data_IF_903035356450
#
_entry.id   IF_903035356450
#
_cell.length_a   1.000
_cell.length_b   1.000
_cell.length_c   1.000
_cell.angle_alpha   90.00
_cell.angle_beta   90.00
_cell.angle_gamma   90.00
#
_symmetry.space_group_name_H-M   'P 1'
#
loop_
_entity.id
_entity.type
_entity.pdbx_description
1 polymer ?
#
# COMPACT_ATOMS: atom_id res chain seq x y z
N UNK A 1 20.94 10.95 5.04
CA UNK A 1 20.02 10.89 5.47
C UNK A 1 18.88 9.31 4.80
N UNK A 2 18.18 8.88 5.75
CA UNK A 2 17.12 7.82 5.60
C UNK A 2 16.45 8.42 4.89
N UNK A 3 16.26 8.08 3.58
CA UNK A 3 15.23 7.95 2.51
C UNK A 3 13.75 6.99 2.85
N UNK A 4 12.97 7.59 2.06
CA UNK A 4 11.62 6.50 1.38
C UNK A 4 12.31 5.18 1.55
N UNK A 5 13.26 5.56 0.49
CA UNK A 5 13.56 4.10 -0.25
C UNK A 5 14.07 3.47 0.44
N UNK A 6 14.77 3.63 1.62
CA UNK A 6 15.16 3.21 2.37
C UNK A 6 14.42 2.71 3.28
N UNK A 7 13.47 3.11 3.69
CA UNK A 7 12.65 2.27 4.66
C UNK A 7 12.01 1.40 4.38
N UNK A 8 11.63 1.41 2.70
CA UNK A 8 10.79 0.47 2.27
C UNK A 8 11.57 -0.46 1.25
N UNK A 9 12.87 -0.23 1.00
CA UNK A 9 13.65 -1.15 0.10
C UNK A 9 14.08 -2.01 0.94
N UNK A 10 13.84 -3.34 -0.08
CA UNK A 10 14.17 -4.88 0.74
C UNK A 10 13.43 -4.89 1.85
N UNK A 11 12.22 -4.74 1.82
CA UNK A 11 10.99 -5.13 2.17
C UNK A 11 10.72 -6.83 2.39
N UNK A 12 10.85 -7.37 3.37
CA UNK A 12 10.47 -8.82 3.20
C UNK A 12 9.28 -8.97 2.54
N UNK A 13 8.85 -9.19 1.37
CA UNK A 13 7.59 -9.10 0.61
C UNK A 13 7.35 -10.81 1.25
N UNK A 14 8.26 -12.00 1.34
CA UNK A 14 8.22 -12.79 1.83
C UNK A 14 7.72 -13.58 3.32
N UNK A 15 7.53 -12.52 4.28
CA UNK A 15 7.48 -12.41 5.58
C UNK A 15 6.07 -12.56 6.12
N UNK A 16 5.90 -13.39 6.63
CA UNK A 16 4.40 -14.35 7.11
C UNK A 16 3.42 -12.49 7.39
N UNK A 17 2.23 -12.47 6.60
CA UNK A 17 1.37 -11.56 6.93
C UNK A 17 -0.17 -12.02 8.06
N UNK A 18 0.30 -11.64 9.07
CA UNK A 18 -0.39 -11.46 10.19
C UNK A 18 -1.86 -10.62 9.63
N UNK A 19 -3.61 -10.95 10.40
CA UNK A 19 -4.21 -10.18 10.14
C UNK A 19 -4.99 -9.79 10.98
N UNK A 20 -5.82 -8.83 11.43
CA UNK A 20 -6.71 -8.69 12.27
C UNK A 20 -8.14 -8.15 11.49
N UNK A 21 -9.24 -8.78 11.93
CA UNK A 21 -10.42 -7.74 11.63
C UNK A 21 -11.76 -8.04 12.38
N UNK A 22 -13.12 -7.66 12.13
CA UNK A 22 -14.07 -8.45 13.03
C UNK A 22 -14.74 -9.47 12.06
N UNK A 23 -14.71 -9.44 10.95
CA UNK A 23 -15.11 -10.94 10.30
C UNK A 23 -14.21 -10.84 9.25
N UNK A 24 -14.44 -12.74 9.15
CA UNK A 24 -13.80 -13.20 7.61
C UNK A 24 -14.48 -14.33 7.80
N UNK A 25 -13.78 -14.59 6.07
CA UNK A 25 -14.87 -15.22 5.12
C UNK A 25 -13.93 -16.37 4.19
N UNK A 26 -13.85 -17.70 4.43
CA UNK A 26 -12.98 -18.47 3.59
C UNK A 26 -13.94 -18.65 2.27
N UNK A 27 -13.93 -18.50 1.14
CA UNK A 27 -13.70 -19.12 0.36
C UNK A 27 -12.68 -19.55 -0.30
N UNK A 28 -13.19 -20.96 -0.39
CA UNK A 28 -12.21 -22.28 -0.21
C UNK A 28 -12.14 -22.65 -2.12
N UNK A 29 -13.19 -22.67 -2.67
CA UNK A 29 -13.24 -22.47 -4.16
C UNK A 29 -12.91 -21.46 -5.13
N UNK A 30 -12.66 -20.52 -4.88
CA UNK A 30 -12.17 -19.35 -5.16
C UNK A 30 -10.55 -19.39 -4.70
N UNK A 31 -9.81 -19.72 -4.05
CA UNK A 31 -8.60 -19.71 -3.32
C UNK A 31 -8.63 -18.29 -2.98
N UNK A 32 -9.46 -17.64 -2.02
CA UNK A 32 -9.65 -16.46 -1.26
C UNK A 32 -10.40 -16.42 0.34
N UNK A 33 -9.70 -15.82 1.05
CA UNK A 33 -9.99 -15.07 2.32
C UNK A 33 -10.90 -13.65 2.23
N UNK A 34 -11.70 -13.20 2.21
CA UNK A 34 -12.82 -11.79 2.57
C UNK A 34 -12.61 -11.28 4.08
N UNK A 35 -11.37 -10.73 4.62
CA UNK A 35 -11.78 -9.51 5.96
C UNK A 35 -12.67 -8.50 5.82
N UNK A 36 -13.15 -8.26 6.75
CA UNK A 36 -13.81 -7.22 6.85
C UNK A 36 -14.35 -6.56 8.28
N UNK A 37 -14.87 -5.16 8.52
CA UNK A 37 -14.85 -4.69 9.71
C UNK A 37 -13.73 -4.06 10.29
N UNK A 38 -12.78 -3.57 9.53
CA UNK A 38 -11.94 -2.97 10.33
C UNK A 38 -10.43 -3.79 9.82
N UNK A 39 -9.91 -4.11 9.00
CA UNK A 39 -8.66 -5.16 8.95
C UNK A 39 -7.39 -4.00 9.32
N UNK A 40 -6.57 -5.02 9.40
CA UNK A 40 -5.11 -4.62 9.41
C UNK A 40 -4.37 -5.62 9.32
N UNK A 41 -3.54 -5.48 8.18
CA UNK A 41 -2.41 -6.28 8.09
C UNK A 41 -1.46 -6.47 8.01
N UNK A 42 -0.66 -7.13 8.79
CA UNK A 42 0.87 -6.76 9.27
C UNK A 42 1.79 -7.32 8.60
N UNK A 43 3.04 -7.24 7.83
CA UNK A 43 3.78 -7.82 7.44
C UNK A 43 5.62 -7.02 7.84
N UNK A 44 6.38 -7.62 7.98
CA UNK A 44 8.20 -7.16 8.42
C UNK A 44 7.43 -5.64 8.80
N UNK A 45 6.59 -5.08 9.40
CA UNK A 45 6.95 -3.75 9.95
C UNK A 45 6.10 -2.94 9.24
N UNK A 46 5.86 -3.68 7.85
CA UNK A 46 4.38 -2.84 7.12
C UNK A 46 3.53 -2.96 7.70
N UNK A 47 2.23 -1.65 7.93
CA UNK A 47 1.09 -1.86 8.12
C UNK A 47 0.07 -1.33 7.05
N UNK A 48 -1.06 -2.20 6.42
CA UNK A 48 -1.77 -1.95 5.84
C UNK A 48 -2.99 -2.20 6.63
N UNK A 49 -4.39 -0.79 6.46
CA UNK A 49 -5.28 -0.83 7.07
C UNK A 49 -6.98 -0.52 5.78
N UNK A 50 -7.65 -1.38 6.31
CA UNK A 50 -8.48 -0.56 5.09
C UNK A 50 -9.74 -1.64 5.75
N UNK A 51 -11.02 -1.08 5.02
CA UNK A 51 -12.30 -1.65 5.87
C UNK A 51 -12.65 -2.89 5.06
N UNK A 52 -12.13 -3.49 4.21
CA UNK A 52 -12.26 -4.43 3.51
C UNK A 52 -11.14 -4.48 2.76
N UNK A 53 -10.23 -6.01 2.83
CA UNK A 53 -9.39 -7.07 2.57
C UNK A 53 -9.54 -8.42 1.88
N UNK A 54 -9.62 -8.24 0.34
CA UNK A 54 -9.68 -9.77 0.00
C UNK A 54 -8.00 -10.07 -0.05
N UNK A 55 -7.44 -11.44 0.20
CA UNK A 55 -6.38 -11.85 -0.06
C UNK A 55 -6.53 -13.54 -0.96
N UNK A 56 -5.94 -13.50 -2.01
CA UNK A 56 -5.56 -14.48 -2.82
C UNK A 56 -4.80 -15.16 -2.51
N UNK A 57 -5.20 -16.64 -2.25
CA UNK A 57 -3.64 -17.57 -1.63
C UNK A 57 -3.37 -18.46 -2.64
N UNK A 58 -2.23 -19.37 -2.69
CA UNK A 58 -2.12 -20.65 -3.37
C UNK A 58 -2.15 -21.96 -1.66
N UNK A 59 -2.37 -22.66 -2.17
CA UNK A 59 -2.49 -24.12 -1.73
C UNK A 59 -1.77 -25.20 -2.43
N UNK A 60 -0.41 -24.64 -2.39
CA UNK A 60 0.44 -25.76 -2.66
C UNK A 60 1.47 -25.92 -1.51
N UNK A 61 0.77 -27.14 -0.97
CA UNK A 61 1.53 -27.98 0.34
C UNK A 61 1.89 -26.78 1.49
N UNK A 62 0.95 -25.66 1.16
CA UNK A 62 0.48 -24.69 2.68
C UNK A 62 -0.45 -23.20 2.01
N UNK A 63 -0.87 -22.43 2.35
CA UNK A 63 -1.19 -21.47 1.79
C UNK A 63 -0.67 -20.19 1.99
N UNK A 64 -0.50 -19.97 0.67
CA UNK A 64 1.03 -18.58 1.10
C UNK A 64 0.01 -17.76 0.27
N UNK A 65 -0.19 -16.46 0.70
CA UNK A 65 -0.86 -15.54 0.09
C UNK A 65 -0.40 -14.68 -1.26
N UNK A 66 -0.78 -14.22 -2.34
CA UNK A 66 -0.67 -14.00 -3.47
C UNK A 66 -0.41 -12.53 -3.34
N UNK A 67 -1.31 -12.09 -3.05
CA UNK A 67 -2.11 -10.82 -3.57
C UNK A 67 -3.56 -10.33 -2.54
N UNK A 68 -3.28 -9.17 -1.99
CA UNK A 68 -4.05 -8.46 -1.57
C UNK A 68 -4.81 -7.08 -1.97
N UNK A 69 -6.34 -7.38 -2.24
CA UNK A 69 -7.15 -6.07 -2.66
C UNK A 69 -7.98 -5.64 -1.70
N UNK A 70 -7.57 -4.20 -1.33
CA UNK A 70 -7.95 -3.60 0.08
C UNK A 70 -8.85 -2.95 -0.91
N UNK A 71 -9.91 -2.36 0.19
CA UNK A 71 -10.93 -0.93 -0.34
C UNK A 71 -11.56 -0.38 0.71
N UNK A 72 -12.20 0.69 0.83
CA UNK A 72 -13.21 1.26 2.10
C UNK A 72 -12.17 2.10 2.63
N UNK A 73 -11.14 3.03 1.84
CA UNK A 73 -10.21 3.68 2.56
C UNK A 73 -8.61 2.89 2.74
N UNK A 74 -7.77 3.24 2.78
CA UNK A 74 -6.42 2.34 2.85
C UNK A 74 -5.43 3.26 3.29
N UNK A 75 -4.90 2.80 4.40
CA UNK A 75 -3.49 3.21 5.01
C UNK A 75 -2.53 2.47 5.12
N UNK A 76 -0.92 2.45 4.25
CA UNK A 76 -0.29 1.96 4.15
C UNK A 76 0.90 2.61 5.27
N UNK A 77 1.40 2.04 5.75
CA UNK A 77 2.56 2.95 7.27
C UNK A 77 3.66 2.05 6.96
N UNK A 78 4.85 2.82 6.83
CA UNK A 78 6.25 1.75 7.51
C UNK A 78 7.03 3.44 7.70
N UNK A 79 7.77 2.83 9.40
CA UNK A 79 8.58 3.70 9.61
C UNK A 79 8.01 5.52 9.92
N UNK A 80 8.58 5.92 8.76
CA UNK A 80 8.09 7.42 8.99
C UNK A 80 7.23 7.53 7.45
N UNK A 81 7.06 6.82 6.82
CA UNK A 81 6.08 6.93 5.25
C UNK A 81 4.65 6.48 5.75
N UNK A 82 3.71 7.24 5.34
CA UNK A 82 2.38 7.25 5.11
C UNK A 82 1.78 7.17 4.17
N UNK A 83 1.06 6.32 3.36
CA UNK A 83 0.39 6.14 2.23
C UNK A 83 -1.08 6.21 2.23
N UNK A 84 -1.82 7.66 2.37
CA UNK A 84 -3.86 6.73 1.95
C UNK A 84 -3.80 7.01 1.15
N UNK A 85 -5.23 6.11 -0.02
CA UNK A 85 -5.68 5.91 -1.01
C UNK A 85 -7.22 5.56 -0.88
N UNK A 86 -7.79 5.84 -1.75
CA UNK A 86 -9.50 4.94 -1.75
C UNK A 86 -9.01 3.34 -1.70
N UNK A 87 -8.49 2.43 -2.27
CA UNK A 87 -8.28 1.05 -2.54
C UNK A 87 -6.71 0.96 -3.25
N UNK A 88 -6.16 0.19 -2.64
CA UNK A 88 -4.67 -0.49 -2.63
C UNK A 88 -4.71 -1.92 -3.34
N UNK A 89 -3.41 -2.36 -4.30
CA UNK A 89 -3.43 -4.26 -4.34
C UNK A 89 -2.06 -4.31 -4.24
N UNK A 90 -1.71 -5.01 -2.88
CA UNK A 90 -0.36 -5.09 -2.68
C UNK A 90 -0.39 -7.07 -3.68
N UNK A 91 0.59 -7.08 -4.43
CA UNK A 91 0.66 -8.02 -5.17
C UNK A 91 2.14 -8.72 -4.64
N UNK A 92 2.01 -9.66 -4.03
CA UNK A 92 3.57 -9.83 -3.44
C UNK A 92 4.11 -10.89 -4.10
N UNK A 93 3.57 -12.00 -4.58
CA UNK A 93 4.95 -12.05 -5.88
C UNK A 93 5.40 -11.12 -6.82
N UNK A 94 5.22 -10.32 -6.82
CA UNK A 94 6.16 -9.17 -7.53
C UNK A 94 6.75 -8.40 -6.79
N UNK A 95 6.37 -8.13 -5.32
CA UNK A 95 6.12 -7.02 -4.40
C UNK A 95 6.07 -5.50 -4.76
N UNK A 96 4.92 -5.68 -5.26
CA UNK A 96 4.25 -4.31 -5.96
C UNK A 96 3.10 -3.66 -4.83
N UNK A 97 2.90 -2.55 -4.64
CA UNK A 97 1.98 -1.76 -3.93
C UNK A 97 1.47 -0.81 -4.95
N UNK A 98 0.30 -0.96 -5.25
CA UNK A 98 -0.56 0.01 -6.09
C UNK A 98 -1.62 0.87 -5.43
N UNK A 99 -1.77 2.08 -5.14
CA UNK A 99 -2.41 2.84 -4.16
C UNK A 99 -3.03 3.51 -5.63
N UNK A 100 -5.02 3.27 -5.44
CA UNK A 100 -5.61 4.14 -6.72
C UNK A 100 -6.52 4.77 -5.68
N UNK A 101 -7.16 6.19 -6.24
CA UNK A 101 -7.80 7.23 -6.15
C UNK A 101 -7.75 7.79 -4.57
N UNK A 102 -7.39 9.41 -5.07
CA UNK A 102 -6.91 10.35 -3.81
C UNK A 102 -5.70 9.81 -3.16
N UNK A 103 -4.79 9.85 -3.69
CA UNK A 103 -3.18 9.22 -3.03
C UNK A 103 -2.72 10.28 -2.32
N UNK A 104 -2.53 10.20 -1.36
CA UNK A 104 -1.56 11.12 -0.52
C UNK A 104 -0.51 10.36 0.36
N UNK A 105 1.01 11.03 -0.48
CA UNK A 105 2.17 10.34 0.30
C UNK A 105 2.74 11.09 1.24
N UNK A 106 2.92 11.11 2.70
CA UNK A 106 3.79 12.09 3.51
C UNK A 106 5.10 10.61 3.89
N UNK A 107 6.10 11.69 4.51
CA UNK A 107 7.47 11.30 4.42
C UNK A 107 8.06 12.32 5.29
N UNK A 108 8.06 12.25 6.67
CA UNK A 108 8.52 13.35 7.41
C UNK A 108 8.06 15.21 7.01
N UNK A 109 8.05 15.58 6.81
CA UNK A 109 7.74 16.99 6.69
C UNK A 109 7.29 16.42 4.77
N UNK A 110 7.54 16.11 4.08
CA UNK A 110 7.55 15.79 2.55
C UNK A 110 6.35 15.44 2.23
N UNK A 111 5.47 16.37 0.92
CA UNK A 111 3.96 15.25 0.63
C UNK A 111 4.08 15.24 -0.37
N UNK A 112 3.17 14.55 -0.81
CA UNK A 112 3.14 14.34 -2.54
C UNK A 112 1.27 13.96 -2.78
N UNK A 113 0.83 14.78 -3.67
CA UNK A 113 -0.54 14.06 -3.91
C UNK A 113 -0.55 13.17 -5.21
N UNK A 114 -1.49 12.79 -5.74
CA UNK A 114 -1.91 12.26 -7.15
C UNK A 114 -2.98 11.30 -6.96
N UNK A 115 -3.51 10.80 -8.24
CA UNK A 115 -4.73 9.78 -8.61
C UNK A 115 -3.43 8.23 -8.28
N UNK A 116 -2.60 8.24 -8.41
CA UNK A 116 -1.92 6.58 -8.69
C UNK A 116 -0.46 6.66 -8.00
N UNK A 117 -0.49 5.73 -7.08
CA UNK A 117 0.86 5.35 -6.56
C UNK A 117 1.19 3.98 -6.25
N UNK A 118 2.21 3.99 -7.29
CA UNK A 118 3.05 2.40 -7.30
C UNK A 118 4.34 2.66 -6.34
N UNK A 119 4.06 1.70 -5.55
CA UNK A 119 5.56 1.25 -4.84
C UNK A 119 6.16 -0.08 -4.90
N UNK A 120 7.36 -0.08 -5.64
CA UNK A 120 8.46 -1.62 -5.66
C UNK A 120 9.40 -1.36 -4.49
N UNK A 121 8.76 -2.60 -3.79
CA UNK A 121 9.47 -2.43 -2.30
C UNK A 121 10.73 -3.37 -2.40
N UNK A 122 11.29 -3.89 -3.70
CA UNK A 122 12.62 -4.40 -3.80
C UNK A 122 13.02 -3.43 -3.89
N UNK A 123 13.26 -2.34 -4.99
CA UNK A 123 14.14 -1.09 -5.53
C UNK A 123 13.54 -0.02 -4.19
N UNK A 124 12.86 -0.01 -3.62
CA UNK A 124 12.12 1.23 -2.80
C UNK A 124 11.92 2.17 -3.77
N UNK A 125 11.44 2.12 -5.00
CA UNK A 125 11.61 3.29 -5.86
C UNK A 125 9.61 3.54 -6.03
N UNK A 126 8.87 4.25 -5.58
CA UNK A 126 7.92 5.60 -5.79
C UNK A 126 7.37 5.81 -7.00
N UNK A 127 6.55 5.38 -7.53
CA UNK A 127 6.30 6.33 -8.93
C UNK A 127 4.79 6.67 -8.48
N UNK A 128 4.88 8.25 -8.63
CA UNK A 128 2.90 8.44 -8.39
C UNK A 128 2.61 9.44 -9.48
N UNK A 129 1.39 9.30 -10.12
CA UNK A 129 0.87 9.85 -11.34
C UNK A 129 -0.08 10.51 -10.74
N UNK A 130 -0.77 11.79 -11.44
CA UNK A 130 -2.30 11.98 -11.47
C UNK A 130 -3.23 11.60 -11.88
N UNK A 131 -2.75 11.14 -13.16
CA UNK A 131 -4.13 9.95 -13.65
C UNK A 131 -4.73 8.72 -12.64
N UNK A 132 -5.81 9.02 -12.23
CA UNK A 132 -6.75 8.51 -12.20
C UNK A 132 -7.49 7.44 -13.23
N UNK A 133 -8.01 6.21 -12.72
CA UNK A 133 -9.24 5.24 -13.21
C UNK A 133 -9.92 6.27 -14.94
N UNK A 134 -10.19 5.62 -16.23
CA UNK A 134 -10.56 6.12 -17.05
C UNK A 134 -12.38 6.44 -16.41
N UNK A 135 -12.36 7.78 -16.61
CA UNK A 135 -13.75 8.09 -16.04
C UNK A 135 -13.97 8.52 -14.20
N UNK A 136 -12.85 8.52 -14.05
CA UNK A 136 -12.51 9.64 -12.65
C UNK A 136 -12.30 10.88 -12.42
N UNK A 137 -13.20 11.84 -11.59
CA UNK A 137 -12.76 12.86 -11.87
C UNK A 137 -11.25 12.93 -10.89
N UNK A 138 -10.62 13.46 -11.18
CA UNK A 138 -9.77 14.25 -10.01
C UNK A 138 -8.92 15.44 -10.51
N UNK A 139 -8.36 15.93 -9.96
CA UNK A 139 -7.64 17.53 -9.81
C UNK A 139 -7.01 17.81 -11.15
N UNK A 140 -7.35 17.40 -12.15
CA UNK A 140 -7.10 17.62 -13.52
C UNK A 140 -5.76 16.53 -14.08
N UNK A 141 -5.76 15.39 -13.04
CA UNK A 141 -4.88 14.59 -13.31
C UNK A 141 -3.14 14.52 -12.98
N UNK A 142 -2.91 16.04 -11.82
CA UNK A 142 -2.09 16.13 -11.58
C UNK A 142 -1.47 15.65 -10.26
N UNK A 143 0.10 15.34 -10.01
CA UNK A 143 0.82 15.46 -8.80
C UNK A 143 1.04 16.63 -8.50
N UNK A 144 0.91 16.95 -7.06
CA UNK A 144 1.48 18.25 -6.47
C UNK A 144 1.86 17.72 -5.08
N UNK A 145 2.61 18.46 -4.64
CA UNK A 145 3.34 18.18 -3.54
C UNK A 145 4.30 19.77 -3.20
N UNK A 146 4.55 19.16 -1.73
CA UNK A 146 6.01 20.20 -1.23
C UNK A 146 6.63 18.97 -0.24
N UNK A 147 8.06 19.86 -0.76
CA UNK A 147 9.05 19.12 0.43
C UNK A 147 9.90 20.26 1.10
N UNK A 148 10.33 19.53 2.20
CA UNK A 148 11.18 20.74 3.55
C UNK A 148 12.46 20.88 2.67
N UNK A 149 12.82 21.53 2.39
CA UNK A 149 14.53 22.23 2.50
C UNK A 149 15.55 22.05 3.86
N UNK A 150 16.35 21.39 4.09
CA UNK A 150 17.09 21.87 5.25
C UNK A 150 17.76 22.90 5.04
N UNK A 151 17.96 23.76 6.25
CA UNK A 151 18.42 24.93 6.44
C UNK A 151 19.71 24.45 6.70
N UNK A 152 20.30 25.26 5.59
CA UNK A 152 21.98 25.27 5.71
C UNK A 152 22.66 26.41 6.52
N UNK A 153 23.29 25.85 7.02
CA UNK A 153 24.48 26.80 8.01
C UNK A 153 25.87 27.20 7.32
N UNK A 154 25.68 28.76 7.50
CA UNK A 154 26.82 29.31 6.80
C UNK A 154 27.83 29.51 7.65
#
# INVERSE_FOLDING_TARGET
SASTAQSIRNHNSNAPVDFSAASMELQDRADRVVLSGGVTAVQAGLTLKASRVTAAYSSNGGVDVNRLDATGGVTVTKDDLRATSSSAIYDLDSSLITLIGNVNLVQGSNRLTGGRLVIDLNSGRSTINGGGLPGATNSGGRVTGSFSVPQRKN
#
